data_IF_002150075263
#
_entry.id   IF_002150075263
#
_cell.length_a   1.000
_cell.length_b   1.000
_cell.length_c   1.000
_cell.angle_alpha   90.00
_cell.angle_beta   90.00
_cell.angle_gamma   90.00
#
_symmetry.space_group_name_H-M   'P 1'
#
loop_
_entity.id
_entity.type
_entity.pdbx_description
1 polymer ?
#
# COMPACT_ATOMS: atom_id res chain seq x y z
N UNK A 1 -11.32 -15.98 80.65
CA UNK A 1 -11.24 -14.32 79.79
C UNK A 1 -9.95 -14.30 79.55
N UNK A 2 -9.83 -14.34 77.81
CA UNK A 2 -8.48 -13.86 77.12
C UNK A 2 -9.35 -13.73 75.43
N UNK A 3 -9.04 -12.76 74.81
CA UNK A 3 -9.58 -12.57 73.73
C UNK A 3 -8.37 -13.65 72.22
N UNK A 4 -9.21 -14.07 71.58
CA UNK A 4 -8.88 -14.81 70.08
C UNK A 4 -8.71 -13.39 69.12
N UNK A 5 -7.21 -12.90 68.87
CA UNK A 5 -6.90 -12.14 67.76
C UNK A 5 -6.93 -12.75 66.73
N UNK A 6 -7.82 -13.07 65.74
CA UNK A 6 -7.78 -12.92 64.49
C UNK A 6 -7.07 -12.12 63.64
N UNK A 7 -5.96 -12.82 63.14
CA UNK A 7 -4.84 -12.07 62.38
C UNK A 7 -5.67 -12.31 61.01
N UNK A 8 -6.00 -10.80 60.52
CA UNK A 8 -6.54 -10.49 58.78
C UNK A 8 -5.46 -10.72 57.95
N UNK A 9 -5.01 -11.52 56.71
CA UNK A 9 -4.08 -11.60 56.01
C UNK A 9 -3.88 -10.28 54.74
N UNK A 10 -3.26 -9.05 55.63
CA UNK A 10 -2.90 -8.33 53.98
C UNK A 10 -2.10 -8.52 52.76
N UNK A 11 -3.10 -8.68 52.09
CA UNK A 11 -2.87 -8.98 50.70
C UNK A 11 -1.88 -7.76 50.25
N UNK A 12 -0.29 -7.99 49.93
CA UNK A 12 0.37 -6.84 49.02
C UNK A 12 -0.35 -6.92 47.70
N UNK A 13 -0.70 -5.88 47.29
CA UNK A 13 -0.71 -5.81 45.81
C UNK A 13 0.32 -5.83 44.96
N UNK A 14 1.56 -6.04 44.72
CA UNK A 14 2.18 -5.97 43.78
C UNK A 14 1.91 -5.48 42.36
N UNK A 15 1.65 -4.24 42.46
CA UNK A 15 1.39 -3.34 40.98
C UNK A 15 2.70 -3.55 40.03
N UNK A 16 2.60 -4.70 39.06
CA UNK A 16 3.77 -4.62 37.76
C UNK A 16 3.50 -3.59 36.99
N UNK A 17 4.04 -2.40 37.13
CA UNK A 17 3.85 -1.61 36.23
C UNK A 17 4.43 -2.25 34.87
N UNK A 18 3.29 -2.28 33.65
CA UNK A 18 3.40 -2.81 32.81
C UNK A 18 4.95 -1.63 32.10
N UNK A 19 5.81 -1.90 31.62
CA UNK A 19 6.97 -1.40 30.77
C UNK A 19 5.84 -1.49 29.39
N UNK A 20 5.63 -0.73 29.15
CA UNK A 20 4.59 -0.63 27.64
C UNK A 20 5.97 -1.15 26.65
N UNK A 21 5.48 -1.75 26.18
CA UNK A 21 7.06 -2.04 24.82
C UNK A 21 6.67 -1.01 23.83
N UNK A 22 7.99 -0.35 24.04
CA UNK A 22 7.92 0.88 22.71
C UNK A 22 7.97 0.48 21.45
N UNK A 23 6.58 0.45 20.75
CA UNK A 23 6.84 0.05 19.61
C UNK A 23 8.19 0.99 18.89
N UNK A 24 8.80 0.61 17.98
CA UNK A 24 10.13 1.07 17.46
C UNK A 24 9.15 2.16 16.35
N UNK A 25 9.54 3.36 16.50
CA UNK A 25 8.71 3.77 14.88
C UNK A 25 9.83 3.59 13.90
N UNK A 26 8.67 3.04 12.64
CA UNK A 26 9.27 2.48 11.98
C UNK A 26 10.05 3.52 11.06
N UNK A 27 11.25 3.91 10.63
CA UNK A 27 11.94 4.39 9.66
C UNK A 27 11.98 3.94 8.57
N UNK A 28 10.97 4.31 6.97
CA UNK A 28 10.42 3.89 6.13
C UNK A 28 11.78 4.57 4.88
N UNK A 29 12.50 3.66 3.79
CA UNK A 29 12.76 4.22 2.46
C UNK A 29 11.35 4.41 1.33
N UNK A 30 11.72 5.11 0.57
CA UNK A 30 10.79 4.92 -0.43
C UNK A 30 11.89 5.60 -2.04
N UNK A 31 11.57 4.27 -3.27
CA UNK A 31 12.47 5.11 -4.49
C UNK A 31 11.80 5.06 -5.65
N UNK A 32 11.49 6.17 -6.44
CA UNK A 32 11.56 5.66 -7.68
C UNK A 32 12.14 5.09 -8.86
N UNK A 33 11.17 4.19 -9.40
CA UNK A 33 11.82 2.93 -10.30
C UNK A 33 11.22 3.30 -11.38
N UNK A 34 12.26 2.98 -12.30
CA UNK A 34 12.21 2.27 -14.22
C UNK A 34 12.71 0.96 -14.02
N UNK A 35 11.76 -0.09 -14.18
CA UNK A 35 11.80 -1.16 -13.95
C UNK A 35 12.46 -1.82 -15.84
N UNK A 36 13.30 -2.05 -15.98
CA UNK A 36 13.19 -2.12 -17.50
C UNK A 36 12.66 -3.52 -18.15
N UNK A 37 12.37 -3.35 -19.03
CA UNK A 37 11.67 -4.22 -19.94
C UNK A 37 11.41 -3.95 -21.34
N UNK A 38 11.93 -5.05 -22.32
CA UNK A 38 12.00 -4.60 -23.75
C UNK A 38 11.21 -3.77 -24.68
N UNK A 39 9.85 -4.19 -24.55
CA UNK A 39 8.54 -3.98 -24.72
C UNK A 39 7.99 -2.53 -24.31
N UNK A 40 8.86 -1.88 -23.14
CA UNK A 40 8.61 -0.86 -23.00
C UNK A 40 9.74 0.61 -23.18
N UNK A 41 10.23 -0.35 -23.83
CA UNK A 41 11.57 0.70 -24.61
C UNK A 41 12.32 1.04 -23.24
N UNK A 42 13.56 1.79 -23.33
CA UNK A 42 14.93 2.75 -23.16
C UNK A 42 13.90 2.96 -21.27
N UNK A 43 12.45 3.67 -21.47
CA UNK A 43 11.95 4.47 -20.60
C UNK A 43 11.42 3.28 -19.28
N UNK A 44 11.18 2.15 -19.63
CA UNK A 44 10.83 1.11 -18.49
C UNK A 44 9.55 1.63 -18.15
N UNK A 45 9.02 0.55 -17.13
CA UNK A 45 7.62 0.79 -16.41
C UNK A 45 7.96 1.52 -15.26
N UNK A 46 7.17 2.56 -15.01
CA UNK A 46 7.20 3.39 -13.63
C UNK A 46 6.84 2.36 -12.39
N UNK A 47 7.57 2.47 -11.74
CA UNK A 47 7.46 1.85 -10.22
C UNK A 47 7.78 2.62 -9.36
N UNK A 48 7.28 1.83 -7.72
CA UNK A 48 7.88 2.88 -6.70
C UNK A 48 7.97 2.20 -5.56
N UNK A 49 8.89 1.61 -5.05
CA UNK A 49 9.80 1.03 -3.75
C UNK A 49 9.21 1.84 -2.39
N UNK A 50 8.74 0.77 -1.68
CA UNK A 50 8.35 0.99 -0.02
C UNK A 50 9.34 0.06 0.90
N UNK A 51 10.16 0.49 1.55
CA UNK A 51 11.13 -0.62 2.26
C UNK A 51 11.56 -0.22 4.17
N UNK A 52 11.69 -1.19 4.63
CA UNK A 52 12.04 -0.69 6.15
C UNK A 52 13.16 -0.40 6.06
N UNK A 53 13.65 0.61 7.17
CA UNK A 53 14.80 1.29 6.70
C UNK A 53 16.26 0.52 7.34
N UNK A 54 16.29 -0.74 7.91
CA UNK A 54 16.68 -1.25 7.98
C UNK A 54 18.22 -1.90 7.17
N UNK A 55 19.14 -3.00 7.42
CA UNK A 55 20.09 -3.01 6.50
C UNK A 55 19.93 -4.64 6.15
N UNK A 56 18.77 -5.24 6.33
CA UNK A 56 18.88 -7.04 5.97
C UNK A 56 18.02 -6.63 4.30
N UNK A 57 18.35 -7.76 3.90
CA UNK A 57 17.50 -7.97 2.71
C UNK A 57 15.91 -8.59 2.95
N UNK A 58 14.80 -7.51 2.46
CA UNK A 58 13.30 -7.94 2.57
C UNK A 58 12.74 -8.89 1.26
N UNK A 59 11.89 -9.24 2.10
CA UNK A 59 11.03 -10.07 0.83
C UNK A 59 10.43 -9.49 0.52
N UNK A 60 10.12 -9.45 -1.19
CA UNK A 60 9.01 -8.68 -1.92
C UNK A 60 7.89 -8.92 -1.79
N UNK A 61 6.78 -7.69 -1.77
CA UNK A 61 5.64 -7.92 -1.41
C UNK A 61 5.28 -7.02 -3.31
N UNK A 62 5.06 -7.70 -4.08
CA UNK A 62 4.93 -7.21 -5.37
C UNK A 62 3.15 -6.56 -5.49
N UNK A 63 3.07 -5.85 -5.68
CA UNK A 63 1.54 -4.82 -6.14
C UNK A 63 1.61 -4.49 -7.59
N UNK A 64 0.20 -4.90 -7.90
CA UNK A 64 -0.92 -4.61 -8.81
C UNK A 64 -1.75 -4.30 -9.09
N UNK A 65 -1.86 -2.84 -9.78
CA UNK A 65 -3.00 -1.86 -9.55
C UNK A 65 -4.22 -2.34 -10.14
N UNK A 66 -5.15 -1.81 -10.18
CA UNK A 66 -6.47 -2.01 -10.53
C UNK A 66 -6.53 -1.20 -12.19
N UNK A 67 -7.43 -0.67 -12.66
CA UNK A 67 -7.70 -0.16 -13.97
C UNK A 67 -8.93 0.48 -13.92
N UNK A 68 -8.83 1.56 -14.64
CA UNK A 68 -10.00 2.83 -14.56
C UNK A 68 -11.07 2.20 -15.89
N UNK A 69 -12.22 2.29 -15.29
CA UNK A 69 -13.67 1.84 -16.50
C UNK A 69 -13.21 2.54 -17.86
N UNK A 70 -12.53 3.77 -17.89
CA UNK A 70 -12.25 4.93 -19.01
C UNK A 70 -10.85 4.47 -19.72
N UNK A 71 -10.58 4.26 -20.39
CA UNK A 71 -9.06 4.51 -20.91
C UNK A 71 -8.07 5.76 -20.73
N UNK A 72 -8.52 6.79 -20.82
CA UNK A 72 -8.10 7.22 -20.73
C UNK A 72 -7.68 8.44 -19.44
N UNK A 73 -8.43 8.01 -18.97
CA UNK A 73 -7.66 7.76 -16.93
C UNK A 73 -6.38 7.33 -16.79
N UNK A 74 -6.11 6.24 -17.47
CA UNK A 74 -4.93 5.47 -17.63
C UNK A 74 -3.61 6.71 -17.38
N UNK A 75 -3.70 7.46 -18.47
CA UNK A 75 -2.21 8.77 -18.11
C UNK A 75 -3.05 9.24 -16.74
N UNK A 76 -3.76 9.70 -15.61
CA UNK A 76 -3.81 9.84 -15.13
C UNK A 76 -3.04 8.88 -13.37
N UNK A 77 -2.84 7.79 -14.07
CA UNK A 77 -2.46 6.67 -12.62
C UNK A 77 -0.75 7.18 -12.52
N UNK A 78 -0.42 6.46 -11.25
CA UNK A 78 0.93 6.79 -10.50
C UNK A 78 0.88 5.85 -9.99
N UNK A 79 2.14 5.14 -9.40
CA UNK A 79 2.79 4.83 -8.60
C UNK A 79 2.83 5.25 -7.62
N UNK A 80 3.16 6.74 -7.07
CA UNK A 80 3.30 7.18 -5.90
C UNK A 80 1.60 7.37 -5.34
N UNK A 81 0.33 7.01 -6.55
CA UNK A 81 -1.15 6.78 -5.28
C UNK A 81 -1.28 6.39 -4.48
N UNK A 82 -0.10 4.89 -4.63
CA UNK A 82 -0.17 3.63 -3.98
C UNK A 82 0.75 3.41 -2.72
N UNK A 83 1.39 4.71 -2.44
CA UNK A 83 2.23 4.68 -1.38
C UNK A 83 2.06 4.40 0.14
N UNK A 84 0.80 5.09 0.14
CA UNK A 84 0.23 4.31 1.79
C UNK A 84 -0.59 2.36 1.82
N UNK A 85 -0.65 2.87 0.76
CA UNK A 85 -1.64 0.69 0.97
C UNK A 85 0.33 -0.07 0.40
N UNK A 86 1.05 0.45 0.56
CA UNK A 86 2.88 -0.56 -0.24
C UNK A 86 3.43 0.03 1.58
N UNK A 87 2.96 0.87 2.14
CA UNK A 87 3.53 1.14 3.08
C UNK A 87 3.03 0.33 4.03
N UNK A 88 1.91 0.14 4.20
CA UNK A 88 1.33 -1.50 5.56
C UNK A 88 2.19 -2.51 5.18
N UNK A 89 2.35 -2.82 3.63
CA UNK A 89 3.34 -4.19 3.13
C UNK A 89 4.56 -3.96 3.46
N UNK A 90 5.44 -2.28 4.02
CA UNK A 90 6.55 -2.18 4.22
C UNK A 90 6.46 -2.34 5.57
N UNK A 91 5.63 -2.02 6.90
CA UNK A 91 5.50 -2.30 8.03
C UNK A 91 5.38 -3.63 8.45
N UNK A 92 4.66 -4.74 7.28
CA UNK A 92 4.47 -6.10 7.65
C UNK A 92 6.02 -6.75 7.45
N UNK A 93 7.12 -5.76 6.59
CA UNK A 93 8.32 -6.40 6.88
C UNK A 93 9.23 -7.10 5.40
N UNK A 94 8.15 -6.08 4.66
CA UNK A 94 8.14 -6.59 3.36
C UNK A 94 9.05 -5.38 2.46
N UNK A 95 9.84 -5.97 1.35
CA UNK A 95 9.86 -3.94 0.31
C UNK A 95 8.75 -4.56 -0.85
N UNK A 96 7.70 -3.48 -0.59
CA UNK A 96 6.97 -3.65 -1.19
C UNK A 96 6.43 -2.73 -2.85
N UNK A 97 6.92 -2.99 -3.75
CA UNK A 97 6.91 -2.37 -4.97
C UNK A 97 5.79 -2.68 -5.59
N UNK A 98 4.79 -1.40 -6.30
CA UNK A 98 4.40 -0.57 -7.06
C UNK A 98 4.59 -0.51 -8.24
N UNK A 99 3.82 -1.88 -9.36
CA UNK A 99 4.55 -1.26 -10.56
C UNK A 99 3.54 -1.31 -11.64
N UNK A 100 3.43 0.78 -12.48
CA UNK A 100 2.52 0.69 -13.36
C UNK A 100 2.71 -0.41 -14.32
N UNK A 101 1.76 -1.21 -14.88
CA UNK A 101 2.04 -2.05 -16.25
C UNK A 101 2.11 -1.36 -17.15
N UNK A 102 1.83 -1.77 -18.43
CA UNK A 102 2.23 -0.73 -19.66
C UNK A 102 0.98 -0.56 -20.06
N UNK A 103 1.08 1.03 -20.80
CA UNK A 103 0.28 1.56 -21.16
C UNK A 103 -0.98 2.13 -19.91
N UNK A 104 0.04 2.41 -18.66
CA UNK A 104 -0.07 3.09 -17.46
C UNK A 104 0.38 4.08 -16.52
N UNK A 105 0.14 5.31 -16.35
CA UNK A 105 0.58 6.46 -15.71
C UNK A 105 1.69 6.55 -17.23
N UNK A 106 3.16 6.59 -16.30
CA UNK A 106 3.97 6.98 -17.25
C UNK A 106 4.85 5.82 -17.75
N UNK A 107 4.57 4.48 -17.98
CA UNK A 107 4.75 3.49 -18.60
C UNK A 107 4.09 3.19 -20.05
N UNK A 108 5.16 3.46 -20.94
CA UNK A 108 4.57 3.09 -22.11
C UNK A 108 3.63 1.67 -22.40
N UNK A 109 3.65 1.47 -23.57
CA UNK A 109 2.51 0.31 -24.38
C UNK A 109 0.97 0.60 -24.44
N UNK A 110 0.31 1.45 -24.69
CA UNK A 110 -0.83 1.74 -24.87
C UNK A 110 -1.90 0.57 -24.56
N UNK A 111 -2.85 0.39 -25.39
CA UNK A 111 -3.77 -0.84 -25.15
C UNK A 111 -3.28 -2.07 -24.61
N UNK A 112 -2.37 -2.27 -24.68
CA UNK A 112 -1.80 -3.55 -25.24
C UNK A 112 -2.15 -5.02 -24.42
N UNK A 113 -3.08 -4.36 -22.94
CA UNK A 113 -3.67 -5.32 -21.99
C UNK A 113 -5.46 -5.48 -22.41
N UNK A 114 -5.55 -4.83 -23.64
CA UNK A 114 -6.77 -4.35 -24.12
C UNK A 114 -8.05 -5.73 -24.11
N UNK A 115 -8.76 -6.37 -23.38
CA UNK A 115 -9.89 -7.58 -23.47
C UNK A 115 -10.19 -7.30 -25.04
N UNK A 116 -10.24 -6.43 -25.99
CA UNK A 116 -11.36 -6.34 -27.01
C UNK A 116 -12.79 -5.79 -26.84
N UNK A 117 -13.58 -6.69 -27.38
CA UNK A 117 -14.68 -6.12 -27.66
C UNK A 117 -15.84 -6.88 -26.35
N UNK A 118 -16.58 -6.43 -25.89
CA UNK A 118 -17.28 -6.72 -24.66
C UNK A 118 -17.74 -8.10 -24.52
N UNK A 119 -18.59 -8.41 -25.80
CA UNK A 119 -19.34 -9.82 -25.77
C UNK A 119 -18.32 -10.87 -26.35
N UNK A 120 -17.08 -11.01 -26.13
CA UNK A 120 -16.31 -11.56 -26.19
C UNK A 120 -14.96 -11.08 -25.66
N UNK A 121 -14.97 -10.83 -24.99
CA UNK A 121 -13.59 -9.68 -23.96
C UNK A 121 -12.89 -11.37 -23.46
N UNK A 122 -11.44 -10.73 -23.96
CA UNK A 122 -10.48 -11.51 -23.70
C UNK A 122 -9.46 -11.75 -22.51
N UNK A 123 -10.08 -12.28 -21.73
CA UNK A 123 -9.43 -12.22 -19.88
C UNK A 123 -7.73 -13.04 -20.17
N UNK A 124 -7.89 -14.25 -20.67
CA UNK A 124 -6.33 -15.12 -20.61
C UNK A 124 -5.45 -13.81 -21.49
N UNK A 125 -5.52 -13.40 -22.64
CA UNK A 125 -3.93 -12.63 -23.65
C UNK A 125 -3.64 -11.28 -22.62
N UNK A 126 -5.18 -10.96 -21.90
CA UNK A 126 -4.76 -9.42 -21.36
C UNK A 126 -4.29 -9.91 -19.87
N UNK A 127 -4.22 -10.86 -19.44
CA UNK A 127 -3.79 -11.23 -18.23
C UNK A 127 -2.26 -11.66 -18.32
N UNK A 128 -1.95 -12.70 -19.50
CA UNK A 128 -0.68 -12.52 -20.14
C UNK A 128 0.34 -11.71 -19.99
N UNK A 129 -0.51 -10.04 -20.95
CA UNK A 129 0.48 -9.20 -20.91
C UNK A 129 0.89 -8.52 -19.65
N UNK A 130 -0.04 -8.37 -18.36
CA UNK A 130 0.58 -8.38 -16.93
C UNK A 130 0.75 -8.82 -16.40
N UNK A 131 1.03 -10.28 -16.44
CA UNK A 131 1.89 -11.11 -15.95
C UNK A 131 3.27 -10.74 -16.49
N UNK A 132 3.67 -10.49 -17.76
CA UNK A 132 4.89 -10.15 -18.22
C UNK A 132 5.09 -9.23 -17.58
N UNK A 133 4.58 -7.92 -17.39
CA UNK A 133 4.74 -6.78 -16.53
C UNK A 133 5.64 -7.00 -15.26
N UNK A 134 4.91 -7.88 -14.75
CA UNK A 134 5.16 -8.13 -13.56
C UNK A 134 6.03 -9.26 -13.20
N UNK A 135 5.91 -10.18 -13.64
CA UNK A 135 7.57 -10.96 -14.10
C UNK A 135 8.57 -10.24 -14.34
N UNK A 136 8.83 -9.00 -15.13
CA UNK A 136 9.68 -8.25 -15.34
C UNK A 136 10.18 -7.32 -14.21
N UNK A 137 9.12 -6.92 -13.28
CA UNK A 137 9.39 -6.17 -11.95
C UNK A 137 10.26 -7.15 -10.93
N UNK A 138 9.67 -8.27 -11.12
CA UNK A 138 10.52 -9.72 -10.11
C UNK A 138 11.49 -9.67 -10.51
N UNK A 139 11.87 -9.54 -11.90
CA UNK A 139 13.19 -9.97 -12.47
C UNK A 139 14.59 -8.67 -11.62
N UNK A 140 13.84 -7.76 -12.13
CA UNK A 140 14.64 -6.19 -11.65
C UNK A 140 14.77 -6.46 -9.98
N UNK A 141 13.62 -6.82 -9.20
CA UNK A 141 13.98 -6.93 -7.75
C UNK A 141 14.99 -7.82 -7.49
N UNK A 142 14.93 -9.38 -8.45
CA UNK A 142 16.39 -10.43 -7.72
C UNK A 142 17.35 -9.56 -7.87
N UNK A 143 17.72 -8.86 -8.34
CA UNK A 143 19.09 -8.09 -8.71
C UNK A 143 19.13 -6.90 -7.97
N UNK A 144 19.00 -6.57 -6.70
CA UNK A 144 18.84 -5.65 -5.82
C UNK A 144 19.37 -6.22 -4.47
N UNK A 145 20.39 -5.50 -3.86
CA UNK A 145 20.93 -6.06 -2.97
C UNK A 145 19.99 -5.98 -1.48
N UNK A 146 19.25 -5.22 -1.51
CA UNK A 146 18.30 -4.84 -0.42
C UNK A 146 16.80 -5.37 -0.25
N UNK A 147 17.07 -6.05 -1.77
CA UNK A 147 15.50 -6.92 -1.55
C UNK A 147 15.92 -8.53 -1.84
N UNK A 148 14.76 -9.41 -1.63
CA UNK A 148 14.87 -10.67 -2.25
C UNK A 148 13.50 -11.18 -2.72
N UNK A 149 13.37 -12.16 -3.61
CA UNK A 149 12.64 -12.79 -4.36
C UNK A 149 12.17 -14.25 -3.84
N UNK A 150 12.79 -14.81 -2.62
CA UNK A 150 12.96 -15.92 -1.86
C UNK A 150 11.51 -15.39 -0.99
N UNK A 151 10.58 -16.23 -0.67
CA UNK A 151 9.19 -15.72 0.37
C UNK A 151 8.98 -15.03 -0.08
N UNK A 152 8.78 -14.25 -1.24
CA UNK A 152 7.82 -13.11 -1.76
C UNK A 152 6.31 -13.36 -1.93
N UNK A 153 5.95 -12.38 -1.71
CA UNK A 153 4.37 -12.43 -1.90
C UNK A 153 3.90 -11.53 -3.43
N UNK A 154 2.96 -11.54 -3.61
CA UNK A 154 2.00 -11.01 -4.63
C UNK A 154 0.59 -10.36 -4.33
N UNK A 155 0.31 -8.73 -4.49
CA UNK A 155 -0.96 -8.51 -3.91
C UNK A 155 -1.33 -7.35 -5.16
N UNK A 156 -2.68 -7.93 -5.24
CA UNK A 156 -3.40 -6.85 -6.38
C UNK A 156 -4.94 -6.51 -6.20
N UNK A 157 -5.55 -5.15 -6.73
CA UNK A 157 -6.76 -5.28 -6.90
C UNK A 157 -7.82 -5.02 -8.35
N UNK A 158 -8.57 -5.31 -8.35
CA UNK A 158 -8.91 -5.17 -9.38
C UNK A 158 -8.38 -5.96 -10.44
N UNK A 159 -8.69 -5.30 -11.54
CA UNK A 159 -7.40 -5.65 -12.90
C UNK A 159 -6.40 -5.92 -12.59
N UNK A 160 -5.31 -5.90 -11.36
CA UNK A 160 -4.68 -6.09 -10.77
C UNK A 160 -4.87 -7.56 -9.62
N UNK A 161 -6.08 -7.76 -9.31
CA UNK A 161 -6.31 -8.85 -8.55
C UNK A 161 -6.22 -10.11 -9.56
N UNK A 162 -7.22 -9.77 -10.58
CA UNK A 162 -7.00 -10.96 -11.81
C UNK A 162 -5.58 -11.04 -12.50
N UNK A 163 -4.55 -10.17 -12.37
CA UNK A 163 -2.95 -10.53 -12.74
C UNK A 163 -2.44 -11.11 -11.97
N UNK A 164 -2.42 -10.90 -10.28
CA UNK A 164 -2.29 -11.44 -9.34
C UNK A 164 -2.69 -13.16 -9.04
N UNK A 165 -3.58 -13.44 -9.27
CA UNK A 165 -4.50 -14.78 -9.93
C UNK A 165 -3.36 -15.29 -10.55
N UNK A 166 -3.35 -14.71 -12.34
CA UNK A 166 -2.58 -15.16 -13.17
C UNK A 166 -1.11 -15.45 -13.25
N UNK A 167 -0.32 -14.67 -12.39
CA UNK A 167 0.89 -15.26 -11.83
C UNK A 167 0.69 -16.40 -11.50
N UNK A 168 -0.04 -16.47 -9.81
CA UNK A 168 0.05 -17.83 -9.48
C UNK A 168 -0.39 -18.92 -10.23
N UNK A 169 -0.73 -18.92 -11.59
CA UNK A 169 -0.53 -20.17 -12.13
C UNK A 169 0.38 -20.49 -13.10
N UNK A 170 1.01 -19.22 -13.06
CA UNK A 170 2.22 -18.96 -13.62
C UNK A 170 3.41 -19.17 -12.61
N UNK A 171 3.69 -19.86 -11.34
CA UNK A 171 4.00 -19.23 -10.12
C UNK A 171 5.50 -19.15 -10.21
N UNK A 172 6.07 -17.50 -10.30
CA UNK A 172 7.93 -17.70 -10.33
C UNK A 172 8.26 -18.35 -9.01
N UNK A 173 9.61 -18.96 -9.34
CA UNK A 173 10.69 -20.05 -8.07
C UNK A 173 10.23 -18.24 -6.33
N UNK A 174 10.19 -18.66 -5.99
CA UNK A 174 9.97 -18.12 -4.43
C UNK A 174 8.67 -17.13 -3.96
N UNK A 175 8.22 -17.45 -4.88
CA UNK A 175 6.35 -16.89 -4.57
C UNK A 175 5.60 -17.66 -3.75
N UNK A 176 5.83 -17.23 -2.60
CA UNK A 176 4.87 -17.87 -1.45
C UNK A 176 3.48 -18.20 -0.94
N UNK A 177 3.23 -16.76 -1.05
CA UNK A 177 1.46 -16.42 -0.77
C UNK A 177 1.43 -15.32 -2.27
N UNK A 178 0.06 -15.52 -2.07
CA UNK A 178 -0.78 -13.88 -2.93
C UNK A 178 -2.02 -14.00 -2.38
N UNK A 179 -2.44 -12.56 -2.31
CA UNK A 179 -3.59 -11.87 -2.36
C UNK A 179 -4.02 -11.00 -3.28
N UNK A 180 -5.38 -11.03 -3.81
CA UNK A 180 -6.70 -10.49 -4.24
C UNK A 180 -7.77 -10.26 -3.68
N UNK A 181 -7.52 -8.42 -3.81
CA UNK A 181 -8.84 -7.62 -3.56
C UNK A 181 -9.70 -7.36 -4.68
N UNK A 182 -10.73 -7.53 -4.30
CA UNK A 182 -11.96 -7.49 -5.54
C UNK A 182 -11.10 -8.00 -7.29
N UNK A 183 -10.76 -8.95 -7.13
CA UNK A 183 -10.23 -9.58 -8.06
C UNK A 183 -10.86 -9.50 -9.41
N UNK A 184 -11.23 -8.93 -10.80
CA UNK A 184 -11.80 -9.24 -11.95
C UNK A 184 -11.23 -8.33 -12.82
N UNK A 185 -11.60 -7.64 -14.07
CA UNK A 185 -11.48 -6.97 -15.07
C UNK A 185 -12.83 -6.85 -16.03
N UNK A 186 -13.11 -5.94 -16.79
CA UNK A 186 -14.57 -5.55 -17.37
C UNK A 186 -15.52 -5.06 -17.18
N UNK A 187 -15.60 -4.61 -16.28
CA UNK A 187 -16.72 -3.77 -15.53
C UNK A 187 -16.83 -2.28 -16.43
N UNK A 188 -17.98 -2.05 -16.49
CA UNK A 188 -18.28 -0.81 -17.71
C UNK A 188 -19.24 0.10 -16.53
N UNK A 189 -20.16 -0.29 -15.87
CA UNK A 189 -20.72 0.17 -15.26
C UNK A 189 -21.20 -0.52 -13.77
N UNK A 190 -21.53 -0.14 -12.85
CA UNK A 190 -22.32 -0.83 -11.78
C UNK A 190 -23.18 -2.32 -11.88
N UNK A 191 -23.00 -3.32 -11.79
CA UNK A 191 -23.10 -4.62 -12.15
C UNK A 191 -22.59 -5.27 -12.97
N UNK A 192 -22.41 -4.21 -14.13
CA UNK A 192 -22.14 -4.63 -15.76
C UNK A 192 -20.66 -5.36 -15.80
N UNK A 193 -20.47 -6.08 -16.59
CA UNK A 193 -19.20 -6.65 -16.53
C UNK A 193 -18.98 -7.28 -18.04
N UNK A 194 -18.53 -7.40 -18.84
CA UNK A 194 -18.37 -7.95 -19.96
C UNK A 194 -17.94 -9.27 -19.65
N UNK A 195 -18.96 -10.22 -20.60
CA UNK A 195 -18.88 -11.53 -21.15
C UNK A 195 -18.36 -11.81 -19.42
N UNK A 196 -19.05 -12.11 -18.66
CA UNK A 196 -18.82 -12.37 -16.74
C UNK A 196 -18.15 -13.93 -17.26
N UNK A 197 -19.07 -15.04 -18.17
CA UNK A 197 -19.05 -16.34 -18.31
C UNK A 197 -17.31 -16.50 -18.68
N UNK A 198 -17.24 -15.86 -19.72
CA UNK A 198 -15.32 -15.74 -19.65
C UNK A 198 -14.46 -15.32 -18.55
N UNK A 199 -15.20 -14.29 -18.28
CA UNK A 199 -14.18 -14.08 -16.83
C UNK A 199 -14.09 -15.06 -16.19
N UNK A 200 -15.47 -15.92 -15.50
CA UNK A 200 -15.07 -17.09 -14.74
C UNK A 200 -14.35 -18.08 -15.15
N UNK A 201 -14.25 -18.47 -16.27
CA UNK A 201 -13.93 -19.39 -17.42
C UNK A 201 -12.09 -18.96 -17.14
N UNK A 202 -12.02 -17.81 -17.01
CA UNK A 202 -9.85 -17.12 -16.99
C UNK A 202 -10.13 -17.64 -15.63
N UNK A 203 -10.53 -17.63 -14.68
CA UNK A 203 -10.61 -17.86 -13.29
C UNK A 203 -10.12 -19.49 -13.03
N UNK A 204 -11.36 -19.94 -13.30
CA UNK A 204 -10.97 -21.67 -13.80
C UNK A 204 -9.57 -22.42 -13.94
N UNK A 205 -9.64 -21.58 -15.26
CA UNK A 205 -7.87 -22.09 -15.99
C UNK A 205 -7.04 -21.54 -15.35
N UNK A 206 -6.77 -20.64 -14.26
CA UNK A 206 -5.98 -20.08 -13.71
C UNK A 206 -5.82 -21.13 -12.37
N UNK A 207 -6.73 -21.72 -12.04
CA UNK A 207 -6.85 -23.21 -11.14
C UNK A 207 -6.57 -23.92 -10.97
N UNK A 208 -6.44 -24.23 -12.32
CA UNK A 208 -5.39 -25.56 -13.11
C UNK A 208 -4.29 -26.22 -12.73
N UNK A 209 -3.45 -24.58 -12.90
CA UNK A 209 -2.07 -24.74 -11.97
C UNK A 209 -1.62 -23.46 -11.37
N UNK A 210 -2.60 -23.47 -10.51
CA UNK A 210 -1.88 -22.50 -9.35
C UNK A 210 -2.19 -23.53 -8.25
N UNK A 211 -0.92 -23.27 -7.68
CA UNK A 211 -0.77 -24.02 -6.31
C UNK A 211 -0.31 -23.09 -4.74
N UNK A 212 -0.22 -21.98 -5.14
CA UNK A 212 0.34 -20.55 -4.32
C UNK A 212 -1.11 -20.57 -3.65
N UNK A 213 -0.59 -20.48 -2.25
CA UNK A 213 -1.68 -20.09 -1.43
C UNK A 213 -2.33 -18.53 -1.44
N UNK A 214 -3.30 -18.82 -1.73
CA UNK A 214 -4.33 -17.31 -2.01
C UNK A 214 -5.19 -16.88 -0.63
N UNK A 215 -5.40 -15.43 -0.47
CA UNK A 215 -6.59 -14.94 -0.06
C UNK A 215 -7.37 -14.03 -1.13
N UNK A 216 -8.43 -14.32 -0.89
CA UNK A 216 -9.42 -13.42 -2.17
C UNK A 216 -10.47 -12.79 -1.08
N UNK A 217 -10.12 -11.33 -1.10
CA UNK A 217 -11.07 -10.48 -0.59
C UNK A 217 -12.13 -9.58 -1.16
N UNK A 218 -13.55 -9.87 -1.15
CA UNK A 218 -14.68 -9.62 -2.12
C UNK A 218 -15.38 -8.42 -0.90
N UNK A 219 -15.74 -7.24 -0.73
CA UNK A 219 -16.80 -6.59 0.18
C UNK A 219 -17.78 -7.12 -0.53
N UNK A 220 -19.29 -6.75 0.34
CA UNK A 220 -20.87 -7.53 -0.12
C UNK A 220 -21.18 -6.86 -0.55
N UNK A 221 -21.03 -5.41 -0.81
CA UNK A 221 -21.36 -4.10 -2.24
C UNK A 221 -21.02 -3.42 -2.91
N UNK A 222 -19.85 -4.58 -3.42
CA UNK A 222 -18.75 -4.20 -4.63
C UNK A 222 -19.38 -4.23 -5.65
N UNK A 223 -19.81 -3.26 -6.46
CA UNK A 223 -20.69 -2.77 -7.80
C UNK A 223 -19.49 -3.17 -8.96
N UNK A 224 -18.28 -3.61 -8.97
CA UNK A 224 -17.83 -3.97 -10.16
C UNK A 224 -17.73 -5.60 -10.25
N UNK A 225 -17.91 -6.44 -9.07
CA UNK A 225 -17.73 -7.60 -9.25
C UNK A 225 -18.48 -8.44 -7.86
N UNK A 226 -19.61 -8.14 -8.16
CA UNK A 226 -21.01 -8.49 -7.03
C UNK A 226 -20.70 -9.90 -6.28
N UNK A 227 -21.02 -10.04 -5.34
CA UNK A 227 -20.76 -11.32 -4.53
C UNK A 227 -21.06 -12.54 -5.19
N UNK A 228 -22.35 -13.07 -6.15
CA UNK A 228 -22.40 -13.84 -6.74
C UNK A 228 -21.31 -14.08 -8.04
N UNK A 229 -21.13 -13.07 -8.46
CA UNK A 229 -20.22 -13.39 -9.47
C UNK A 229 -18.38 -13.61 -8.72
N UNK A 230 -18.07 -12.96 -7.56
CA UNK A 230 -17.09 -13.25 -7.14
C UNK A 230 -17.01 -14.52 -6.66
N UNK A 231 -17.98 -15.14 -5.98
CA UNK A 231 -18.53 -16.52 -5.40
C UNK A 231 -17.77 -17.85 -7.07
N UNK A 232 -18.58 -17.36 -8.07
CA UNK A 232 -18.51 -18.50 -9.30
C UNK A 232 -16.86 -18.40 -9.83
N UNK A 233 -15.89 -17.28 -9.39
CA UNK A 233 -14.08 -16.69 -10.00
C UNK A 233 -13.71 -18.38 -8.95
N UNK A 234 -14.33 -17.81 -7.57
CA UNK A 234 -13.67 -18.49 -6.70
C UNK A 234 -13.94 -20.40 -6.71
N UNK A 235 -15.58 -20.31 -7.11
CA UNK A 235 -15.38 -21.82 -7.12
C UNK A 235 -14.74 -22.59 -8.40
N UNK A 236 -14.98 -21.88 -9.37
CA UNK A 236 -14.28 -21.99 -10.53
C UNK A 236 -12.79 -22.24 -10.22
N UNK A 237 -11.76 -21.32 -9.96
CA UNK A 237 -10.75 -21.43 -9.52
C UNK A 237 -10.29 -22.55 -8.37
N UNK A 238 -11.07 -23.27 -7.36
CA UNK A 238 -10.83 -24.36 -6.88
C UNK A 238 -10.97 -25.25 -7.28
N UNK A 239 -12.44 -25.53 -8.23
CA UNK A 239 -12.47 -26.99 -9.37
C UNK A 239 -11.21 -27.37 -10.00
N UNK A 240 -10.21 -26.19 -10.42
CA UNK A 240 -9.18 -27.30 -11.07
C UNK A 240 -8.10 -26.97 -10.61
N UNK A 241 -8.40 -26.73 -8.98
CA UNK A 241 -7.39 -27.27 -7.88
C UNK A 241 -6.43 -26.00 -7.11
N UNK A 242 -6.74 -24.98 -7.56
CA UNK A 242 -6.80 -24.05 -7.08
C UNK A 242 -6.54 -24.24 -5.25
N UNK A 243 -5.49 -23.33 -4.63
CA UNK A 243 -5.89 -22.98 -3.17
C UNK A 243 -5.98 -21.30 -3.05
N UNK A 244 -7.19 -21.16 -2.43
CA UNK A 244 -7.20 -19.80 -1.94
C UNK A 244 -8.63 -19.93 -0.97
N UNK A 245 -8.39 -18.91 -0.05
CA UNK A 245 -8.85 -19.00 1.33
C UNK A 245 -10.64 -17.59 0.52
N UNK A 246 -11.54 -17.62 0.94
CA UNK A 246 -12.44 -16.44 0.59
C UNK A 246 -12.64 -15.43 1.48
N UNK A 247 -13.04 -14.34 1.55
CA UNK A 247 -13.42 -13.62 2.70
C UNK A 247 -14.73 -12.66 1.82
N UNK A 248 -15.67 -12.72 2.59
CA UNK A 248 -16.66 -11.71 2.19
C UNK A 248 -16.76 -11.04 3.48
N UNK A 249 -16.17 -9.72 2.86
CA UNK A 249 -16.03 -8.70 3.48
C UNK A 249 -16.99 -7.73 4.03
N UNK A 250 -17.62 -7.45 5.02
CA UNK A 250 -18.67 -6.83 5.13
C UNK A 250 -18.77 -5.16 3.97
N UNK A 251 -19.95 -4.84 3.74
CA UNK A 251 -19.94 -3.65 3.50
C UNK A 251 -18.86 -2.22 3.32
N UNK A 252 -18.10 -1.63 2.27
CA UNK A 252 -17.26 -0.64 2.33
C UNK A 252 -17.85 0.52 2.02
N UNK A 253 -18.20 1.56 2.52
CA UNK A 253 -18.98 3.07 1.61
C UNK A 253 -20.29 2.69 1.04
N UNK A 254 -20.52 3.73 -0.21
CA UNK A 254 -21.27 3.16 -1.02
C UNK A 254 -20.87 2.29 -2.16
N UNK A 255 -19.70 1.64 -2.06
CA UNK A 255 -19.14 0.72 -2.95
C UNK A 255 -17.54 0.03 -2.70
N UNK A 256 -17.95 -1.16 -2.17
CA UNK A 256 -17.20 -2.29 -1.65
C UNK A 256 -15.99 -2.31 -2.89
N UNK A 257 -16.14 -1.97 -3.98
CA UNK A 257 -15.04 -2.28 -4.74
C UNK A 257 -13.57 -1.40 -4.04
N UNK A 258 -14.16 -0.22 -3.54
CA UNK A 258 -13.27 0.76 -3.14
C UNK A 258 -12.32 0.02 -1.65
N UNK A 259 -12.69 -1.04 -0.73
CA UNK A 259 -12.25 -1.51 0.44
C UNK A 259 -10.82 -1.60 0.39
N UNK A 260 -9.81 -2.12 -0.87
CA UNK A 260 -8.48 -1.42 -1.15
C UNK A 260 -8.44 -0.35 -0.79
N UNK A 261 -8.10 0.64 0.11
CA UNK A 261 -7.47 1.76 -0.01
C UNK A 261 -7.24 2.30 1.67
N UNK A 262 -6.02 3.17 1.39
CA UNK A 262 -5.35 3.56 2.71
C UNK A 262 -6.66 4.29 3.57
N UNK A 263 -7.47 4.71 3.44
CA UNK A 263 -8.71 4.99 4.65
C UNK A 263 -9.16 3.74 5.46
N UNK A 264 -9.42 2.91 4.50
CA UNK A 264 -10.24 1.44 4.74
C UNK A 264 -9.17 0.30 5.36
N UNK A 265 -8.19 1.02 5.63
CA UNK A 265 -7.17 -0.08 6.30
C UNK A 265 -7.39 -0.33 7.64
N UNK A 266 -8.42 0.26 8.57
CA UNK A 266 -8.55 -0.55 10.04
C UNK A 266 -9.45 -1.87 9.11
N UNK A 267 -10.09 -1.94 8.49
CA UNK A 267 -11.09 -2.95 7.71
C UNK A 267 -10.19 -4.26 7.35
N UNK A 268 -9.32 -3.93 5.90
CA UNK A 268 -8.79 -4.79 5.52
C UNK A 268 -7.65 -5.66 6.10
N UNK A 269 -6.77 -4.82 6.44
CA UNK A 269 -5.77 -5.07 7.02
C UNK A 269 -5.47 -6.13 7.71
N UNK A 270 -6.73 -6.45 9.00
CA UNK A 270 -6.92 -8.10 9.75
C UNK A 270 -6.70 -8.91 9.00
N UNK A 271 -7.26 -9.49 7.39
CA UNK A 271 -7.25 -9.83 7.14
C UNK A 271 -6.27 -10.35 6.35
N UNK A 272 -5.23 -9.63 6.36
CA UNK A 272 -3.81 -10.01 5.18
C UNK A 272 -3.23 -10.03 6.67
N UNK A 273 -3.27 -9.64 8.13
CA UNK A 273 -2.56 -10.15 9.47
C UNK A 273 -2.98 -11.60 9.64
N UNK A 274 -4.15 -11.95 9.71
CA UNK A 274 -4.05 -13.78 9.65
C UNK A 274 -3.65 -14.05 8.75
N UNK A 275 -4.30 -13.73 7.56
CA UNK A 275 -3.38 -14.53 6.12
C UNK A 275 -1.80 -15.25 6.62
N UNK A 276 -1.43 -13.77 7.00
CA UNK A 276 0.38 -14.24 6.83
C UNK A 276 0.93 -14.81 8.13
N UNK A 277 -0.19 -14.86 9.32
CA UNK A 277 0.38 -15.56 10.03
C UNK A 277 -0.03 -17.03 10.12
N UNK A 278 -0.99 -17.32 9.33
CA UNK A 278 -1.65 -18.50 9.08
C UNK A 278 -0.32 -19.36 8.04
N UNK A 279 0.21 -18.54 7.50
CA UNK A 279 0.65 -18.69 6.39
C UNK A 279 2.69 -18.98 6.99
N UNK A 280 2.93 -18.52 8.29
CA UNK A 280 4.51 -18.52 9.00
C UNK A 280 4.78 -17.03 8.51
N UNK A 281 4.55 -16.42 7.55
CA UNK A 281 4.88 -14.84 7.30
C UNK A 281 4.80 -13.78 7.77
N UNK A 282 3.83 -14.16 8.75
CA UNK A 282 3.63 -13.10 9.94
C UNK A 282 4.88 -12.60 10.70
N UNK A 283 4.83 -11.04 10.59
CA UNK A 283 6.22 -10.85 11.29
C UNK A 283 5.43 -9.34 12.31
N UNK A 284 6.19 -9.06 13.32
CA UNK A 284 5.70 -7.94 13.65
C UNK A 284 5.64 -6.27 13.21
N UNK A 285 4.41 -5.80 13.44
CA UNK A 285 3.88 -4.62 12.43
C UNK A 285 4.71 -3.88 12.99
N UNK A 286 5.97 -2.88 12.06
CA UNK A 286 6.58 -1.73 12.62
C UNK A 286 5.06 -0.63 12.73
N UNK A 287 5.29 0.04 13.95
CA UNK A 287 4.67 1.34 13.66
C UNK A 287 4.69 2.27 12.41
N UNK A 288 3.89 3.26 12.51
CA UNK A 288 4.37 4.26 11.31
C UNK A 288 4.86 5.44 11.97
N UNK A 289 6.34 6.11 11.42
CA UNK A 289 6.94 6.86 11.71
C UNK A 289 5.97 7.42 12.97
N UNK A 290 6.58 8.17 13.80
CA UNK A 290 5.77 9.25 14.99
C UNK A 290 5.68 10.42 13.76
N UNK A 291 4.05 11.13 13.91
CA UNK A 291 3.98 12.72 12.85
C UNK A 291 5.21 13.86 13.87
N UNK A 292 5.51 14.10 12.51
CA UNK A 292 6.48 15.59 12.94
C UNK A 292 5.68 16.15 13.48
N UNK A 293 6.28 17.08 14.52
CA UNK A 293 5.93 18.31 15.13
C UNK A 293 5.76 19.08 14.82
N UNK A 294 4.51 19.68 14.98
CA UNK A 294 4.21 21.40 14.46
C UNK A 294 5.27 22.43 14.57
N UNK A 295 5.63 23.00 13.95
CA UNK A 295 6.66 24.36 13.91
C UNK A 295 6.09 24.91 15.74
N UNK A 296 6.91 25.47 16.29
CA UNK A 296 6.60 26.11 17.68
C UNK A 296 5.40 27.57 17.09
N UNK A 297 6.39 28.20 16.44
CA UNK A 297 5.44 29.27 16.13
C UNK A 297 3.98 29.44 15.23
N UNK A 298 3.65 28.02 15.26
CA UNK A 298 2.41 27.86 14.37
C UNK A 298 1.36 28.65 15.35
N UNK A 299 0.50 28.94 14.64
CA UNK A 299 -1.15 29.39 15.45
C UNK A 299 -2.16 28.53 15.03
N UNK A 300 -3.15 28.08 15.58
CA UNK A 300 -4.30 27.16 15.14
C UNK A 300 -4.37 26.63 13.99
N UNK A 301 -4.80 28.01 12.84
CA UNK A 301 -4.90 27.84 11.26
C UNK A 301 -3.76 27.01 10.93
N UNK A 302 -2.38 27.39 11.33
CA UNK A 302 -1.10 26.93 10.55
C UNK A 302 -0.52 25.41 11.10
N UNK A 303 -1.52 25.19 12.56
CA UNK A 303 -0.97 23.79 12.84
C UNK A 303 -2.10 22.75 12.05
N UNK A 304 -3.41 23.31 11.99
CA UNK A 304 -4.39 22.55 11.19
C UNK A 304 -4.05 21.99 9.68
N UNK A 305 -3.62 23.51 9.16
CA UNK A 305 -2.61 22.71 7.66
C UNK A 305 -1.38 21.74 7.58
N UNK A 306 -0.89 22.12 8.95
CA UNK A 306 0.08 20.99 8.92
C UNK A 306 -0.42 19.70 9.12
N UNK A 307 -1.19 19.48 9.80
CA UNK A 307 -1.87 18.44 10.30
C UNK A 307 -2.62 17.75 8.89
N UNK A 308 -2.81 18.54 7.80
CA UNK A 308 -3.80 18.21 6.39
C UNK A 308 -2.33 17.71 5.75
N UNK A 309 -1.38 18.20 5.93
CA UNK A 309 0.13 18.15 5.21
C UNK A 309 0.23 16.32 5.80
N UNK A 310 0.45 16.16 7.19
CA UNK A 310 0.79 14.61 7.78
C UNK A 310 -0.29 13.79 6.84
N UNK A 311 -1.71 14.27 7.06
CA UNK A 311 -2.91 13.30 6.64
C UNK A 311 -2.66 13.23 4.96
N UNK A 312 -2.03 13.85 4.23
CA UNK A 312 -1.47 13.24 3.01
C UNK A 312 -0.56 12.25 2.62
N UNK A 313 -1.45 11.04 2.16
CA UNK A 313 -0.72 9.74 2.10
C UNK A 313 0.11 9.72 0.62
N UNK A 314 -0.15 11.03 -0.76
CA UNK A 314 0.47 11.15 -1.42
C UNK A 314 1.97 11.28 -1.19
N UNK A 315 2.99 10.83 -2.06
CA UNK A 315 4.30 11.38 -1.79
C UNK A 315 4.61 12.14 -2.75
N UNK A 316 6.40 13.13 -2.13
CA UNK A 316 6.71 13.83 -2.79
C UNK A 316 6.11 15.38 -2.62
N UNK A 317 6.16 15.32 -1.02
CA UNK A 317 4.79 16.59 -0.35
C UNK A 317 6.20 17.38 0.35
N UNK A 318 6.30 18.51 0.39
CA UNK A 318 6.95 19.24 1.33
C UNK A 318 6.25 20.28 2.01
N UNK A 319 6.42 20.92 3.02
CA UNK A 319 5.66 22.08 3.89
C UNK A 319 7.29 22.65 4.31
N UNK A 320 7.02 24.07 3.43
CA UNK A 320 7.71 25.13 3.65
C UNK A 320 6.80 26.35 4.85
N UNK A 321 8.34 26.77 6.04
CA UNK A 321 7.67 27.91 7.15
C UNK A 321 8.58 29.12 6.74
N UNK A 322 8.31 30.12 7.49
CA UNK A 322 8.60 31.07 7.24
C UNK A 322 8.59 31.86 9.10
N UNK A 323 9.34 32.70 9.39
CA UNK A 323 9.61 33.05 11.06
C UNK A 323 8.82 33.70 11.53
N UNK A 324 7.98 34.52 10.67
CA UNK A 324 6.91 35.13 11.15
C UNK A 324 5.01 33.89 10.89
N UNK A 325 5.30 32.72 10.73
CA UNK A 325 4.12 31.99 10.63
C UNK A 325 3.30 31.80 9.18
N UNK A 326 4.42 32.31 8.63
CA UNK A 326 3.60 32.24 7.30
C UNK A 326 4.03 30.73 6.78
N UNK A 327 3.16 30.00 5.69
CA UNK A 327 3.44 28.43 5.34
C UNK A 327 3.29 27.98 4.24
N UNK A 328 3.65 27.12 3.25
CA UNK A 328 3.28 26.85 1.82
C UNK A 328 3.32 24.87 2.23
N UNK A 329 2.61 24.61 1.25
CA UNK A 329 3.05 23.25 1.04
C UNK A 329 2.04 22.81 -0.10
N UNK A 330 3.14 21.58 -0.66
CA UNK A 330 2.65 20.67 -2.07
C UNK A 330 2.63 19.14 -1.90
N UNK A 331 1.67 18.51 -2.79
CA UNK A 331 1.96 16.87 -2.65
C UNK A 331 1.60 16.83 -4.00
N UNK A 332 2.28 15.34 -3.98
CA UNK A 332 2.49 14.33 -5.30
C UNK A 332 2.67 15.21 -6.74
N UNK A 333 3.60 16.06 -6.21
CA UNK A 333 4.55 16.60 -7.79
C UNK A 333 5.19 15.39 -8.13
N UNK A 334 6.04 14.95 -9.51
CA UNK A 334 6.38 14.52 -10.30
C UNK A 334 8.01 14.26 -9.57
N UNK A 335 8.26 15.21 -9.05
CA UNK A 335 9.75 14.98 -8.29
C UNK A 335 9.71 15.75 -6.84
N UNK A 336 10.44 15.41 -5.65
CA UNK A 336 10.86 15.54 -4.18
C UNK A 336 10.87 17.17 -4.59
N UNK A 337 12.14 17.49 -5.17
CA UNK A 337 12.35 18.43 -5.92
C UNK A 337 11.51 19.38 -6.19
N UNK A 338 10.62 19.03 -6.79
CA UNK A 338 9.14 19.96 -7.44
C UNK A 338 8.43 20.07 -6.19
N UNK A 339 8.34 19.15 -5.48
CA UNK A 339 7.44 19.73 -4.36
C UNK A 339 8.00 20.79 -3.30
N UNK A 340 9.32 20.31 -2.86
CA UNK A 340 10.21 21.71 -2.49
C UNK A 340 10.14 22.35 -2.70
N UNK A 341 10.41 22.55 -4.13
CA UNK A 341 10.69 24.22 -5.36
C UNK A 341 8.94 24.83 -4.98
N UNK A 342 8.33 24.27 -5.39
CA UNK A 342 6.71 24.61 -5.51
C UNK A 342 6.21 24.93 -3.82
N UNK A 343 6.31 24.27 -2.90
CA UNK A 343 5.96 24.56 -1.40
C UNK A 343 6.76 25.63 -0.95
N UNK A 344 7.70 25.91 -1.01
CA UNK A 344 8.68 27.33 -0.94
C UNK A 344 7.66 28.10 -1.49
N UNK A 345 8.07 28.31 -3.13
CA UNK A 345 7.08 29.27 -3.98
C UNK A 345 5.70 29.54 -3.19
N UNK A 346 5.07 28.69 -2.75
CA UNK A 346 3.34 28.69 -2.17
C UNK A 346 3.69 29.37 -0.70
N UNK A 347 4.63 29.35 -0.14
CA UNK A 347 4.79 30.27 1.41
C UNK A 347 5.62 31.43 1.24
N UNK A 348 6.18 31.92 -0.05
CA UNK A 348 6.70 33.17 -0.30
C UNK A 348 6.23 34.26 -1.44
N UNK A 349 4.61 33.40 -1.67
CA UNK A 349 3.64 34.37 -1.74
C UNK A 349 3.18 34.89 -0.69
N UNK A 350 3.51 34.38 0.74
CA UNK A 350 2.35 35.62 1.47
C UNK A 350 3.85 35.73 2.44
N UNK A 351 4.92 35.72 2.59
CA UNK A 351 6.53 35.97 3.44
C UNK A 351 7.81 36.00 2.56
N UNK A 352 8.53 36.85 2.98
CA UNK A 352 9.68 37.25 2.28
C UNK A 352 10.58 36.55 2.46
N UNK A 353 10.84 35.13 3.34
CA UNK A 353 11.56 34.33 3.92
C UNK A 353 10.99 32.99 3.70
N UNK A 354 11.28 31.84 3.15
CA UNK A 354 10.74 30.65 3.89
C UNK A 354 11.88 29.23 4.02
N UNK A 355 11.66 28.80 4.42
CA UNK A 355 12.79 27.88 4.55
C UNK A 355 12.03 26.09 4.36
N UNK A 356 12.58 25.15 4.19
CA UNK A 356 11.71 23.99 4.20
C UNK A 356 11.66 23.16 5.22
N UNK A 357 10.58 22.86 6.06
CA UNK A 357 10.42 22.27 7.31
C UNK A 357 10.57 20.69 7.57
N UNK A 358 10.05 20.69 6.60
CA UNK A 358 9.09 18.68 6.24
C UNK A 358 9.42 18.61 4.52
N UNK A 359 9.83 17.42 4.55
CA UNK A 359 10.02 16.84 2.82
C UNK A 359 9.41 15.73 3.55
N UNK A 360 8.40 15.32 2.42
CA UNK A 360 7.66 13.78 2.71
C UNK A 360 7.23 13.34 4.11
N UNK A 361 7.75 12.24 5.39
CA UNK A 361 7.54 12.18 6.37
C UNK A 361 8.80 12.20 6.74
N UNK A 362 9.67 13.23 6.68
CA UNK A 362 10.68 13.21 7.50
C UNK A 362 10.70 15.06 7.89
N UNK A 363 11.80 15.28 8.58
CA UNK A 363 12.45 16.65 8.83
C UNK A 363 12.99 17.38 7.69
N UNK A 364 13.14 18.52 7.35
CA UNK A 364 13.56 19.24 6.46
C UNK A 364 15.66 18.95 7.11
N UNK A 365 16.34 19.44 6.54
CA UNK A 365 18.19 19.36 6.87
C UNK A 365 18.17 20.65 7.42
N UNK A 366 18.40 21.08 8.90
CA UNK A 366 18.44 22.63 9.45
C UNK A 366 17.23 22.80 9.78
N UNK A 367 16.43 22.33 9.86
CA UNK A 367 15.07 22.83 11.12
C UNK A 367 15.45 22.27 12.54
N UNK A 368 15.86 23.25 13.05
CA UNK A 368 15.97 23.14 14.67
C UNK A 368 14.76 22.76 15.42
N UNK A 369 14.79 21.53 16.09
CA UNK A 369 13.74 20.82 17.24
C UNK A 369 13.81 22.24 18.22
N UNK A 370 12.78 22.73 18.78
CA UNK A 370 12.57 23.78 20.26
C UNK A 370 12.63 22.06 20.82
N UNK A 371 14.11 22.29 21.24
CA UNK A 371 13.78 21.34 22.95
C UNK A 371 12.94 22.06 23.67
N UNK A 372 12.17 20.99 23.89
CA UNK A 372 11.38 21.46 25.32
C UNK A 372 12.42 21.61 26.60
N UNK A 373 12.48 22.53 27.08
CA UNK A 373 13.52 22.87 28.25
C UNK A 373 12.54 22.16 29.59
N UNK A 374 13.07 21.22 29.73
CA UNK A 374 12.88 20.32 31.46
C UNK A 374 13.63 21.57 32.24
N UNK A 375 12.43 22.05 33.00
CA UNK A 375 12.59 23.09 34.45
C UNK A 375 12.50 22.25 35.35
N UNK A 376 13.81 20.99 35.72
CA UNK A 376 14.18 21.08 37.14
C UNK A 376 15.12 20.85 37.30
N UNK A 377 16.15 21.62 38.10
CA UNK A 377 17.01 21.80 39.42
C UNK A 377 17.26 23.68 39.16
N UNK A 378 16.20 24.24 40.50
CA UNK A 378 17.07 25.39 41.61
C UNK A 378 16.41 24.76 43.04
N UNK A 379 17.17 23.91 43.82
CA UNK A 379 17.10 23.90 45.14
C UNK A 379 18.44 24.82 45.19
N UNK A 380 18.45 25.90 45.67
CA UNK A 380 19.39 26.20 46.84
C UNK A 380 18.42 26.82 48.30
#
# INVERSE_FOLDING_TARGET
MGFARRHLPVLVLLAIAGVGARADAGQFYSEDLRIPMAEAGPQGLEAFLVRPAGTKRYPLALLSHGSPRSFEDRATMSAHKYYGIALEYARRGFAALIVMRRGYGTSPGGRVDGVGGCAKAAYLPAAAVAVADLRAAIDAMSRRTDVTTTGMIAAGHSAGGLATVALTAQAPSGLVAAISFAGGRGSRDDDDVCNPEGLVQAFATFGKTSRVPMLWVYATNDLYFGPDLARRFYDGFRAGGGDAKFVAAPPYGDDGHYLYSVVARPQWTPYIDAFLRERGLGHDVLSLPDPLPPPAHFNDAAKAEFARYLDSTVPHKAFAVSPNGGYGWRSGRSTVDGAQRDSLAACMKWSPTCTLYAVDDQLASGSVQGTATDQVSRSR
#
